data_IF_084335305474
#
_entry.id   IF_084335305474
#
_cell.length_a   1.000
_cell.length_b   1.000
_cell.length_c   1.000
_cell.angle_alpha   90.00
_cell.angle_beta   90.00
_cell.angle_gamma   90.00
#
_symmetry.space_group_name_H-M   'P 1'
#
loop_
_entity.id
_entity.type
_entity.pdbx_description
1 polymer ?
#
# COMPACT_ATOMS: atom_id res chain seq x y z
N UNK A 1 19.36 -3.07 12.34
CA UNK A 1 18.23 -2.56 12.52
C UNK A 1 17.21 -2.88 11.32
N UNK A 2 15.88 -3.83 12.14
CA UNK A 2 15.38 -4.18 11.26
C UNK A 2 13.84 -3.21 10.59
N UNK A 3 14.26 -3.13 9.46
CA UNK A 3 13.02 -2.79 8.48
C UNK A 3 11.73 -3.51 8.69
N UNK A 4 10.46 -2.91 8.94
CA UNK A 4 9.80 -3.69 8.55
C UNK A 4 9.52 -4.58 6.85
N UNK A 5 9.06 -5.70 7.42
CA UNK A 5 9.14 -6.64 6.09
C UNK A 5 8.25 -6.15 5.10
N UNK A 6 6.97 -6.05 5.42
CA UNK A 6 5.52 -5.51 4.99
C UNK A 6 5.23 -3.71 4.38
N UNK A 7 6.23 -3.15 4.79
CA UNK A 7 5.70 -1.66 4.77
C UNK A 7 7.23 -0.90 3.90
N UNK A 8 8.41 -1.62 4.80
CA UNK A 8 9.84 -1.51 3.98
C UNK A 8 10.08 -0.06 4.88
N UNK A 9 9.40 0.31 5.58
CA UNK A 9 9.65 1.50 6.77
C UNK A 9 10.77 0.88 7.66
N UNK A 10 11.55 1.90 7.54
CA UNK A 10 12.95 1.75 9.00
C UNK A 10 12.41 2.27 10.20
N UNK A 11 11.13 2.90 10.42
CA UNK A 11 10.76 3.39 11.51
C UNK A 11 10.03 2.38 12.33
N UNK A 12 10.81 1.38 12.72
CA UNK A 12 10.44 0.07 13.92
C UNK A 12 11.13 1.02 14.98
N UNK A 13 9.89 0.95 16.29
CA UNK A 13 10.34 1.06 17.64
C UNK A 13 10.13 -0.64 18.21
N UNK A 14 11.26 -0.77 18.81
CA UNK A 14 11.30 -2.06 19.66
C UNK A 14 10.86 -1.35 21.04
N UNK A 15 10.19 -2.43 21.38
CA UNK A 15 8.89 -2.22 22.60
C UNK A 15 8.96 -3.85 22.91
N UNK A 16 9.70 -4.11 24.41
CA UNK A 16 9.70 -4.95 25.55
C UNK A 16 9.74 -6.32 24.09
N UNK A 17 10.79 -6.55 23.68
CA UNK A 17 10.86 -8.06 23.03
C UNK A 17 9.73 -7.94 21.58
N UNK A 18 8.99 -6.62 21.43
CA UNK A 18 8.27 -6.53 20.04
C UNK A 18 8.79 -5.69 19.36
N UNK A 19 8.79 -5.22 18.08
CA UNK A 19 8.96 -4.52 16.96
C UNK A 19 7.74 -3.72 16.62
N UNK A 20 7.28 -2.22 17.16
CA UNK A 20 5.59 -1.76 16.42
C UNK A 20 6.75 -1.20 15.14
N UNK A 21 5.56 -0.89 14.34
CA UNK A 21 6.19 -0.01 12.86
C UNK A 21 4.74 1.38 13.21
N UNK A 22 5.20 1.86 13.17
CA UNK A 22 4.43 3.20 13.28
C UNK A 22 3.83 3.41 11.78
N UNK A 23 4.13 3.00 10.57
CA UNK A 23 3.11 2.82 9.21
C UNK A 23 2.31 2.07 9.15
N UNK A 24 2.73 0.67 9.73
CA UNK A 24 1.61 -0.24 9.35
C UNK A 24 0.95 -0.07 10.83
N UNK A 25 1.00 0.21 12.02
CA UNK A 25 0.47 0.80 13.19
C UNK A 25 0.76 -1.00 13.49
N UNK A 26 1.38 -1.84 13.58
CA UNK A 26 1.29 -3.34 13.75
C UNK A 26 2.38 -3.34 14.68
N UNK A 27 2.41 -4.66 15.86
CA UNK A 27 3.20 -5.35 16.46
C UNK A 27 3.82 -6.54 15.99
N UNK A 28 5.23 -6.77 16.00
CA UNK A 28 5.58 -7.71 14.98
C UNK A 28 6.73 -8.43 16.51
N UNK A 29 7.01 -9.65 15.97
CA UNK A 29 7.92 -10.50 16.66
C UNK A 29 8.67 -10.99 15.93
N UNK A 30 10.07 -11.53 15.98
CA UNK A 30 10.95 -11.59 15.31
C UNK A 30 11.19 -13.17 16.09
N UNK A 31 11.01 -14.46 14.53
CA UNK A 31 10.84 -15.84 15.39
C UNK A 31 11.39 -16.58 13.71
N UNK A 32 12.66 -17.32 14.06
CA UNK A 32 13.75 -17.97 12.97
C UNK A 32 13.91 -17.13 11.88
N UNK A 33 14.32 -15.63 12.49
CA UNK A 33 14.51 -14.80 12.16
C UNK A 33 13.67 -13.90 10.38
N UNK A 34 12.38 -14.37 10.65
CA UNK A 34 11.15 -13.73 9.88
C UNK A 34 10.11 -12.86 10.76
N UNK A 35 9.51 -11.57 10.16
CA UNK A 35 9.05 -10.99 10.82
C UNK A 35 7.39 -11.72 10.86
N UNK A 36 6.78 -12.00 12.30
CA UNK A 36 5.90 -12.76 12.46
C UNK A 36 5.30 -11.32 13.24
N UNK A 37 3.68 -11.57 13.38
CA UNK A 37 2.51 -10.56 13.60
C UNK A 37 2.92 -11.38 15.27
N UNK A 38 2.54 -10.48 16.37
CA UNK A 38 2.29 -10.16 17.90
C UNK A 38 1.10 -10.04 18.22
N UNK A 39 0.52 -8.68 18.24
CA UNK A 39 -0.62 -8.27 18.73
C UNK A 39 -1.31 -7.26 16.88
N UNK A 40 -2.11 -7.27 17.05
CA UNK A 40 -2.99 -6.49 16.28
C UNK A 40 -3.86 -4.99 16.94
N UNK A 41 -4.23 -4.07 16.06
CA UNK A 41 -4.25 -3.14 17.72
C UNK A 41 -6.38 -2.71 17.66
N UNK A 42 -6.46 -4.31 18.05
CA UNK A 42 -7.98 -4.35 18.24
C UNK A 42 -8.35 -4.05 19.74
N UNK A 43 -9.66 -2.58 19.34
CA UNK A 43 -9.93 -1.82 20.68
C UNK A 43 -11.40 -2.95 20.60
N UNK A 44 -10.99 -2.87 22.27
CA UNK A 44 -13.13 -3.10 22.40
C UNK A 44 -14.28 -2.63 22.31
N UNK A 45 -15.03 -3.05 21.43
CA UNK A 45 -16.19 -2.10 20.54
C UNK A 45 -17.22 -2.82 20.89
N UNK A 46 -18.81 -2.19 21.25
CA UNK A 46 -19.81 -2.96 21.64
C UNK A 46 -20.48 -2.86 20.30
N UNK A 47 -20.26 -2.05 18.87
CA UNK A 47 -20.08 -1.97 17.97
C UNK A 47 -20.11 -3.74 16.56
N UNK A 48 -20.71 -4.15 16.58
CA UNK A 48 -20.18 -5.69 15.31
C UNK A 48 -19.97 -4.68 13.76
N UNK A 49 -20.77 -4.34 13.48
CA UNK A 49 -21.24 -4.09 12.34
C UNK A 49 -20.84 -2.35 11.67
N UNK A 50 -20.14 -2.24 10.68
CA UNK A 50 -20.35 -0.81 10.19
C UNK A 50 -21.10 -0.29 9.61
N UNK A 51 -21.86 -1.13 8.57
CA UNK A 51 -23.02 -0.49 7.75
C UNK A 51 -24.16 -0.39 8.45
N UNK A 52 -24.67 -0.30 9.68
CA UNK A 52 -25.55 -0.18 10.53
C UNK A 52 -25.58 1.15 11.47
N UNK A 53 -24.27 1.49 11.29
CA UNK A 53 -24.28 2.71 12.09
C UNK A 53 -24.11 3.82 10.47
N UNK A 54 -24.39 3.96 9.45
CA UNK A 54 -24.02 4.52 7.88
C UNK A 54 -25.00 5.57 8.09
N UNK A 55 -25.38 6.68 7.99
CA UNK A 55 -26.41 7.28 7.21
C UNK A 55 -26.62 6.80 5.41
N UNK A 56 -28.01 6.96 5.27
CA UNK A 56 -28.41 6.46 3.96
C UNK A 56 -27.44 6.92 2.64
N UNK A 57 -26.95 7.74 2.99
CA UNK A 57 -26.31 7.79 1.68
C UNK A 57 -24.89 7.57 1.63
N UNK A 58 -23.97 7.01 2.92
CA UNK A 58 -23.06 5.99 2.84
C UNK A 58 -23.38 4.69 2.96
N UNK A 59 -24.08 4.57 3.58
CA UNK A 59 -24.98 2.78 3.69
C UNK A 59 -25.08 2.32 1.70
N UNK A 60 -25.35 3.28 0.83
CA UNK A 60 -25.41 2.50 -0.44
C UNK A 60 -23.85 2.82 -1.21
N UNK A 61 -23.16 3.59 -0.37
CA UNK A 61 -21.86 4.13 -1.03
C UNK A 61 -21.17 2.92 -1.05
N UNK A 62 -21.16 1.83 0.84
CA UNK A 62 -20.57 1.37 1.51
C UNK A 62 -21.01 -0.18 0.65
N UNK A 63 -22.03 -0.52 0.95
CA UNK A 63 -22.57 -1.85 -0.01
C UNK A 63 -22.32 -2.28 -1.85
N UNK A 64 -21.15 -0.85 -1.79
CA UNK A 64 -20.66 -1.68 -3.40
C UNK A 64 -19.61 -2.64 -3.44
N UNK A 65 -19.62 -3.57 -4.49
CA UNK A 65 -18.61 -4.35 -4.39
C UNK A 65 -17.31 -3.32 -5.27
N UNK A 66 -17.09 -2.17 -4.63
CA UNK A 66 -15.56 -1.59 -4.83
C UNK A 66 -14.80 -1.91 -3.57
N UNK A 67 -13.13 -2.36 -4.25
CA UNK A 67 -11.99 -1.99 -3.28
C UNK A 67 -10.99 -0.97 -3.92
N UNK A 68 -10.38 -0.65 -2.36
CA UNK A 68 -10.25 0.15 -2.35
C UNK A 68 -8.11 -0.21 -2.28
N UNK A 69 -7.53 -0.21 -3.13
CA UNK A 69 -5.89 0.29 -3.32
C UNK A 69 -4.96 1.15 -1.80
N UNK A 70 -4.48 0.19 -0.87
CA UNK A 70 -4.27 1.30 0.14
C UNK A 70 -2.70 0.63 0.41
N UNK A 71 -2.08 1.11 1.27
CA UNK A 71 -0.42 0.69 2.08
C UNK A 71 -0.94 0.64 3.60
N UNK A 72 -1.70 1.94 4.15
CA UNK A 72 -1.92 1.98 5.26
C UNK A 72 -3.36 2.46 5.45
N UNK A 73 -3.70 2.15 6.43
CA UNK A 73 -5.01 2.41 7.20
C UNK A 73 -5.66 3.83 7.11
N UNK A 74 -4.80 4.45 7.40
CA UNK A 74 -4.52 5.64 7.26
C UNK A 74 -5.01 6.19 5.83
N UNK A 75 -4.00 5.33 4.98
CA UNK A 75 -4.94 5.65 3.43
C UNK A 75 -6.08 5.35 2.69
N UNK A 76 -6.29 4.48 3.70
CA UNK A 76 -7.59 3.05 3.13
C UNK A 76 -8.46 4.30 3.98
N UNK A 77 -8.32 4.78 5.01
CA UNK A 77 -10.04 5.51 5.71
C UNK A 77 -9.59 7.04 4.92
N UNK A 78 -9.05 7.44 4.15
CA UNK A 78 -9.06 8.85 4.07
C UNK A 78 -9.78 8.38 2.55
N UNK A 79 -9.47 7.41 1.85
CA UNK A 79 -10.36 6.81 0.30
C UNK A 79 -11.47 6.44 0.65
N UNK A 80 -11.96 6.01 1.43
CA UNK A 80 -13.03 5.34 1.99
C UNK A 80 -14.49 6.34 1.56
N UNK A 81 -14.88 5.84 0.78
CA UNK A 81 -16.43 7.20 -0.03
C UNK A 81 -17.61 7.33 0.89
N UNK A 82 -17.18 7.61 2.07
CA UNK A 82 -18.03 7.99 3.61
C UNK A 82 -17.56 9.26 3.56
N UNK A 83 -18.77 10.15 3.99
CA UNK A 83 -19.13 11.51 5.01
C UNK A 83 -18.52 11.30 6.15
N UNK A 84 -17.93 12.85 6.51
CA UNK A 84 -16.74 12.99 7.49
C UNK A 84 -17.41 12.38 9.24
N UNK A 85 -18.45 12.84 8.97
CA UNK A 85 -19.36 12.31 10.13
C UNK A 85 -19.38 10.50 10.63
N UNK A 86 -19.73 10.08 9.48
CA UNK A 86 -20.02 8.56 9.82
C UNK A 86 -18.43 7.91 9.45
N UNK A 87 -17.43 8.62 8.91
CA UNK A 87 -16.09 8.25 9.05
C UNK A 87 -15.29 8.01 10.78
N UNK A 88 -15.55 9.69 11.47
CA UNK A 88 -15.88 9.94 13.10
C UNK A 88 -16.23 9.27 13.73
N UNK A 89 -17.23 8.83 13.07
CA UNK A 89 -17.75 8.26 14.53
C UNK A 89 -17.94 6.54 14.24
N UNK A 90 -17.39 6.11 12.99
CA UNK A 90 -17.21 4.57 12.94
C UNK A 90 -15.93 4.21 12.85
N UNK A 91 -14.73 4.89 13.26
CA UNK A 91 -13.35 5.40 13.07
C UNK A 91 -12.49 3.61 13.55
N UNK A 92 -12.80 3.68 14.91
CA UNK A 92 -12.29 2.35 16.03
C UNK A 92 -12.81 1.13 15.24
N UNK A 93 -14.31 1.02 14.55
CA UNK A 93 -14.81 0.11 14.29
C UNK A 93 -14.17 -0.28 12.26
N UNK A 94 -14.10 0.37 12.08
CA UNK A 94 -13.78 0.47 10.62
C UNK A 94 -12.16 -0.16 10.95
N UNK A 95 -11.48 0.20 12.02
CA UNK A 95 -9.43 0.31 12.11
C UNK A 95 -9.73 -1.39 12.54
N UNK A 96 -10.91 -1.69 13.46
CA UNK A 96 -10.74 -3.10 13.58
C UNK A 96 -10.83 -3.79 12.61
N UNK A 97 -12.57 -4.12 11.91
CA UNK A 97 -12.51 -4.52 10.68
C UNK A 97 -11.35 -4.53 9.45
N UNK A 98 -10.21 -3.70 9.57
CA UNK A 98 -9.40 -3.43 8.85
C UNK A 98 -8.70 -4.43 8.93
N UNK A 99 -7.77 -4.21 10.36
CA UNK A 99 -6.72 -4.76 10.71
C UNK A 99 -7.33 -6.57 11.32
N UNK A 100 -8.63 -6.73 11.65
CA UNK A 100 -8.72 -8.24 11.39
C UNK A 100 -8.44 -9.44 10.28
N UNK A 101 -8.67 -8.67 9.08
CA UNK A 101 -9.25 -8.96 7.91
C UNK A 101 -7.62 -8.84 6.93
N UNK A 102 -6.55 -7.59 7.16
CA UNK A 102 -5.77 -7.14 6.96
C UNK A 102 -4.62 -7.58 5.29
N UNK A 103 -4.54 -8.94 6.67
CA UNK A 103 -3.36 -10.19 5.36
C UNK A 103 -3.84 -11.16 4.07
N UNK A 104 -5.80 -10.87 4.87
CA UNK A 104 -6.32 -11.43 3.14
C UNK A 104 -6.04 -10.66 2.32
N UNK A 105 -6.31 -9.47 2.55
CA UNK A 105 -6.04 -8.05 1.42
C UNK A 105 -4.91 -7.62 0.90
N UNK A 106 -3.80 -8.44 1.23
CA UNK A 106 -2.46 -8.17 1.15
C UNK A 106 -2.51 -8.98 -0.79
N UNK A 107 -1.95 -7.83 -1.33
CA UNK A 107 -1.71 -8.07 -3.09
C UNK A 107 -0.27 -7.66 -3.07
N UNK A 108 0.38 -8.00 -4.25
CA UNK A 108 1.93 -7.97 -5.35
C UNK A 108 1.46 -7.35 -6.17
N UNK A 109 1.14 -5.94 -6.44
CA UNK A 109 0.84 -5.75 -8.15
C UNK A 109 1.73 -4.32 -8.20
N UNK A 110 1.75 -3.61 -9.23
CA UNK A 110 2.59 -2.56 -9.97
C UNK A 110 2.38 -1.05 -9.48
N UNK A 111 3.14 -0.87 -8.91
CA UNK A 111 2.90 0.91 -7.84
C UNK A 111 2.58 1.68 -9.40
N UNK A 112 2.88 1.91 -10.28
CA UNK A 112 2.54 2.89 -11.59
C UNK A 112 0.98 2.12 -12.25
N UNK A 113 0.01 2.72 -12.92
CA UNK A 113 -1.06 1.99 -13.42
C UNK A 113 -0.47 2.46 -14.90
N UNK A 114 -0.80 1.69 -15.86
CA UNK A 114 -0.30 1.66 -17.30
C UNK A 114 -0.70 3.15 -17.95
N UNK A 115 -2.09 3.22 -17.79
CA UNK A 115 -2.46 4.83 -17.82
C UNK A 115 -1.22 5.97 -17.43
N UNK A 116 -0.85 5.75 -16.30
CA UNK A 116 0.06 6.95 -15.45
C UNK A 116 1.20 6.57 -16.34
N UNK A 117 1.51 5.30 -16.81
CA UNK A 117 3.26 5.03 -17.63
C UNK A 117 2.89 5.73 -19.20
N UNK A 118 1.98 5.35 -19.67
CA UNK A 118 1.37 5.80 -21.01
C UNK A 118 1.61 7.91 -21.26
N UNK A 119 0.53 8.40 -19.64
CA UNK A 119 0.85 9.63 -19.86
C UNK A 119 2.37 10.14 -19.53
N UNK A 120 2.99 9.66 -19.24
CA UNK A 120 4.38 9.87 -18.06
C UNK A 120 4.81 9.70 -19.50
N UNK A 121 5.31 8.96 -20.74
CA UNK A 121 5.75 8.31 -21.65
C UNK A 121 5.41 9.56 -22.76
N UNK A 122 4.01 10.22 -22.94
CA UNK A 122 3.30 11.39 -23.49
C UNK A 122 4.12 12.67 -23.06
N UNK A 123 4.31 12.90 -22.28
CA UNK A 123 4.61 14.26 -21.01
C UNK A 123 6.42 14.40 -21.61
N UNK A 124 6.76 12.80 -21.38
CA UNK A 124 8.47 13.34 -21.48
C UNK A 124 8.75 13.25 -22.99
N UNK A 125 7.69 13.24 -23.87
CA UNK A 125 8.31 13.49 -25.23
C UNK A 125 7.80 14.24 -25.82
N UNK A 126 6.99 15.20 -25.00
CA UNK A 126 6.92 16.92 -25.21
C UNK A 126 7.16 17.91 -24.59
N UNK A 127 7.84 17.74 -23.14
CA UNK A 127 8.08 18.51 -22.19
C UNK A 127 9.84 18.03 -21.64
N UNK A 128 10.37 16.83 -22.29
CA UNK A 128 11.21 15.94 -21.84
C UNK A 128 12.73 16.68 -21.78
N UNK A 129 12.81 18.01 -22.53
CA UNK A 129 14.05 18.44 -22.92
C UNK A 129 14.23 20.10 -21.51
N UNK A 130 13.32 20.17 -21.11
CA UNK A 130 13.07 20.71 -19.92
C UNK A 130 13.83 19.84 -18.29
N UNK A 131 14.97 20.95 -17.80
CA UNK A 131 15.58 20.17 -16.64
C UNK A 131 14.51 20.39 -15.92
N UNK A 132 13.70 21.03 -15.48
CA UNK A 132 12.42 21.45 -14.53
C UNK A 132 11.54 20.38 -14.74
N UNK A 133 11.30 20.07 -15.89
CA UNK A 133 10.05 18.74 -15.88
C UNK A 133 10.82 17.34 -15.52
N UNK A 134 11.98 17.14 -15.76
CA UNK A 134 13.04 16.11 -15.55
C UNK A 134 13.49 16.18 -14.03
N UNK A 135 13.40 16.79 -13.47
CA UNK A 135 13.69 16.91 -12.06
C UNK A 135 12.27 16.76 -11.17
N UNK A 136 11.00 17.13 -11.61
CA UNK A 136 10.08 16.91 -11.28
C UNK A 136 9.65 15.45 -11.19
N UNK A 137 9.74 15.18 -12.57
CA UNK A 137 9.44 13.54 -12.84
C UNK A 137 10.06 12.15 -12.09
N UNK A 138 11.26 12.62 -11.66
CA UNK A 138 12.70 11.76 -11.72
C UNK A 138 11.89 11.69 -9.68
N UNK A 139 11.77 12.66 -8.68
CA UNK A 139 11.30 12.69 -7.82
C UNK A 139 10.19 11.98 -7.62
N UNK A 140 9.17 12.70 -8.06
CA UNK A 140 7.72 12.04 -8.43
C UNK A 140 7.65 10.61 -8.44
N UNK A 141 8.66 10.14 -9.06
CA UNK A 141 8.73 8.56 -9.47
C UNK A 141 9.40 8.21 -8.38
N UNK A 142 10.40 8.75 -7.90
CA UNK A 142 11.09 7.98 -6.23
C UNK A 142 10.01 7.98 -5.44
N UNK A 143 9.48 9.39 -5.36
CA UNK A 143 8.18 9.58 -4.03
C UNK A 143 7.07 8.41 -4.19
N UNK A 144 6.85 7.88 -5.18
CA UNK A 144 5.74 6.91 -5.35
C UNK A 144 6.21 5.80 -4.83
N UNK A 145 7.86 5.42 -5.36
CA UNK A 145 8.21 3.71 -5.31
C UNK A 145 8.22 3.89 -3.69
N UNK A 146 9.29 4.76 -3.01
CA UNK A 146 10.05 4.39 -1.62
C UNK A 146 9.41 5.54 -0.65
N UNK A 147 8.18 6.44 -1.13
CA UNK A 147 8.18 7.64 0.12
C UNK A 147 8.68 8.67 -0.44
N UNK A 148 8.31 9.39 0.59
CA UNK A 148 9.34 10.99 0.62
C UNK A 148 10.52 10.69 1.44
N UNK A 149 12.00 10.70 0.90
CA UNK A 149 13.05 11.17 1.57
C UNK A 149 14.09 12.07 1.03
N UNK A 150 14.00 12.95 1.60
CA UNK A 150 15.21 14.18 1.40
C UNK A 150 16.01 14.20 0.61
N UNK A 151 17.00 12.76 1.39
CA UNK A 151 18.19 13.22 0.91
C UNK A 151 18.13 11.91 -0.37
N UNK A 152 17.11 10.82 -0.76
CA UNK A 152 17.67 10.83 -2.14
C UNK A 152 16.82 11.72 -3.31
N UNK A 153 15.95 12.53 -2.69
CA UNK A 153 15.56 13.33 -3.73
C UNK A 153 16.38 14.51 -4.09
N UNK A 154 17.49 14.85 -3.32
CA UNK A 154 18.59 15.74 -3.78
C UNK A 154 19.71 14.93 -4.08
N UNK A 155 19.93 13.98 -4.13
CA UNK A 155 21.49 12.59 -4.56
C UNK A 155 20.65 12.45 -6.06
N UNK A 156 19.22 12.46 -6.23
CA UNK A 156 18.60 12.09 -7.61
C UNK A 156 18.26 13.76 -8.30
N UNK A 157 18.12 14.90 -7.69
CA UNK A 157 18.19 15.63 -8.35
C UNK A 157 19.56 16.11 -8.52
N UNK A 158 20.77 15.81 -8.28
CA UNK A 158 22.11 16.22 -8.43
C UNK A 158 22.58 15.43 -9.34
N UNK A 159 21.85 14.46 -9.87
CA UNK A 159 22.49 13.35 -10.56
C UNK A 159 21.56 13.46 -11.98
N UNK A 160 20.61 14.17 -11.64
CA UNK A 160 19.66 14.23 -12.65
C UNK A 160 19.83 15.83 -13.74
N UNK A 161 20.79 16.82 -12.58
CA UNK A 161 21.14 17.98 -12.96
C UNK A 161 22.56 17.78 -13.75
N UNK A 162 23.24 17.20 -13.40
CA UNK A 162 24.77 16.65 -14.06
C UNK A 162 24.59 15.86 -15.51
N UNK A 163 23.77 14.40 -15.38
CA UNK A 163 23.40 14.15 -16.84
C UNK A 163 22.39 14.93 -17.61
N UNK A 164 21.43 15.67 -16.63
CA UNK A 164 21.62 16.80 -17.81
C UNK A 164 21.53 17.91 -18.36
N UNK A 165 23.08 17.86 -18.06
CA UNK A 165 24.06 18.54 -18.86
C UNK A 165 24.33 18.10 -20.42
N UNK A 166 24.42 16.85 -20.26
CA UNK A 166 24.89 16.02 -21.42
C UNK A 166 23.79 15.78 -22.53
N UNK A 167 23.53 16.38 -23.34
CA UNK A 167 23.17 16.21 -24.46
C UNK A 167 22.09 14.49 -24.70
N UNK A 168 22.98 13.81 -24.77
CA UNK A 168 23.09 12.32 -24.58
C UNK A 168 22.44 11.31 -23.49
N UNK A 169 22.85 11.84 -21.99
CA UNK A 169 22.60 11.84 -20.89
C UNK A 169 20.74 11.79 -20.87
N UNK A 170 20.27 12.25 -21.62
CA UNK A 170 18.53 12.36 -21.39
C UNK A 170 18.36 10.89 -22.03
N UNK A 171 18.41 10.16 -22.97
CA UNK A 171 18.08 9.24 -23.33
C UNK A 171 18.22 8.09 -22.28
N UNK A 172 19.01 7.92 -22.05
CA UNK A 172 19.15 6.72 -20.67
C UNK A 172 18.89 7.01 -19.42
N UNK A 173 18.40 8.08 -19.11
CA UNK A 173 17.92 8.57 -17.98
C UNK A 173 16.02 8.27 -17.95
N UNK A 174 16.11 8.16 -19.45
CA UNK A 174 15.06 8.52 -19.97
C UNK A 174 13.73 6.67 -19.58
N UNK A 175 14.67 5.84 -20.13
CA UNK A 175 14.67 4.33 -20.31
C UNK A 175 14.60 4.16 -19.07
N UNK A 176 15.64 4.64 -18.07
CA UNK A 176 15.95 4.37 -16.46
C UNK A 176 14.52 4.45 -15.99
N UNK A 177 14.10 5.51 -16.03
CA UNK A 177 12.55 5.88 -15.55
C UNK A 177 11.37 4.98 -15.96
N UNK A 178 11.70 5.02 -17.28
CA UNK A 178 10.47 4.07 -17.96
C UNK A 178 10.75 2.18 -17.19
N UNK A 179 11.76 2.17 -17.48
CA UNK A 179 12.09 0.73 -16.91
C UNK A 179 11.89 0.62 -15.20
N UNK A 180 12.29 2.03 -14.12
CA UNK A 180 11.77 1.96 -12.64
C UNK A 180 10.18 1.82 -12.75
N UNK A 181 9.59 2.69 -13.76
CA UNK A 181 8.14 2.37 -14.11
C UNK A 181 7.36 1.06 -14.33
N UNK A 182 7.94 0.66 -15.26
CA UNK A 182 7.15 -0.74 -15.52
C UNK A 182 7.47 -1.59 -14.69
N UNK A 183 8.52 -2.16 -14.13
CA UNK A 183 9.34 -3.12 -13.00
C UNK A 183 8.90 -2.89 -11.48
N UNK A 184 8.61 -1.67 -11.07
CA UNK A 184 8.39 -1.22 -9.76
C UNK A 184 6.88 -1.94 -9.66
N UNK A 185 6.73 -3.03 -8.71
CA UNK A 185 5.28 -3.35 -8.02
C UNK A 185 6.16 -3.77 -6.56
N UNK A 186 5.15 -2.94 -5.90
CA UNK A 186 5.17 -3.58 -4.39
C UNK A 186 3.61 -4.16 -3.68
N UNK A 187 4.28 -4.63 -2.49
CA UNK A 187 3.26 -5.02 -1.74
C UNK A 187 2.05 -3.67 -1.30
N UNK A 188 0.77 -4.34 -1.29
CA UNK A 188 -0.16 -3.20 -0.93
C UNK A 188 -1.68 -3.88 -0.79
N UNK A 189 -2.52 -3.30 -0.09
CA UNK A 189 -3.67 -4.31 0.21
C UNK A 189 -5.17 -3.73 -0.42
N UNK A 190 -5.76 -4.46 -0.98
CA UNK A 190 -6.89 -4.29 -1.83
C UNK A 190 -7.96 -4.75 -1.01
N UNK A 191 -8.84 -3.66 -0.15
CA UNK A 191 -9.48 -3.80 1.09
C UNK A 191 -10.46 -3.45 0.77
N UNK A 192 -12.09 -3.99 0.71
CA UNK A 192 -13.23 -3.98 -0.17
C UNK A 192 -13.70 -2.75 0.78
N UNK A 193 -14.73 -2.01 0.14
CA UNK A 193 -15.07 -1.05 0.95
C UNK A 193 -16.54 -1.45 1.98
N UNK A 194 -16.88 -2.88 1.65
CA UNK A 194 -17.86 -3.30 2.44
C UNK A 194 -17.27 -3.96 3.41
N UNK A 195 -16.77 -3.75 4.63
CA UNK A 195 -16.06 -4.30 5.93
C UNK A 195 -16.99 -5.42 6.60
N UNK A 196 -18.24 -5.52 6.40
CA UNK A 196 -19.13 -6.13 6.84
C UNK A 196 -19.32 -7.52 6.11
N UNK A 197 -18.69 -8.05 4.69
CA UNK A 197 -19.35 -9.09 4.24
C UNK A 197 -17.77 -9.66 4.02
N UNK A 198 -17.74 -11.14 3.81
CA UNK A 198 -17.01 -11.99 3.46
C UNK A 198 -15.12 -11.07 2.62
N UNK A 199 -14.13 -11.10 3.37
CA UNK A 199 -13.19 -11.07 2.32
C UNK A 199 -13.04 -12.02 0.94
N UNK A 200 -12.76 -10.75 0.07
CA UNK A 200 -12.39 -11.13 -1.53
C UNK A 200 -11.20 -11.93 -1.33
N UNK A 201 -11.17 -13.49 -1.96
CA UNK A 201 -10.28 -14.67 -1.82
C UNK A 201 -10.27 -14.91 -0.36
N UNK A 202 -11.11 -15.20 0.23
CA UNK A 202 -11.51 -16.87 1.38
C UNK A 202 -10.81 -17.57 0.62
N UNK A 203 -11.35 -18.09 -0.36
CA UNK A 203 -11.42 -19.77 -0.68
C UNK A 203 -9.87 -19.82 -1.52
N UNK A 204 -9.40 -19.28 -2.45
CA UNK A 204 -7.97 -18.53 -2.61
C UNK A 204 -6.92 -19.29 -1.54
N UNK A 205 -7.55 -18.58 -0.03
CA UNK A 205 -6.57 -18.19 0.98
C UNK A 205 -6.61 -19.78 1.95
N UNK A 206 -7.89 -20.39 1.67
CA UNK A 206 -7.52 -21.58 2.29
C UNK A 206 -7.24 -22.77 1.51
N UNK A 207 -7.10 -22.95 0.30
CA UNK A 207 -6.33 -23.93 -0.35
C UNK A 207 -5.20 -23.39 -0.30
N UNK A 208 -4.69 -22.53 -0.01
CA UNK A 208 -3.21 -22.18 0.12
C UNK A 208 -2.87 -22.66 1.73
N UNK A 209 -3.99 -22.67 2.55
CA UNK A 209 -3.74 -23.17 4.25
C UNK A 209 -4.11 -24.77 4.24
N UNK A 210 -4.59 -25.31 3.02
CA UNK A 210 -4.53 -26.72 2.85
C UNK A 210 -5.84 -27.64 3.86
N UNK A 211 -6.60 -26.83 4.39
CA UNK A 211 -7.17 -27.39 5.01
C UNK A 211 -8.36 -27.53 4.29
N UNK A 212 -8.07 -28.94 3.64
CA UNK A 212 -9.13 -29.83 2.97
C UNK A 212 -8.90 -30.83 1.72
N UNK A 213 -7.49 -30.97 1.93
CA UNK A 213 -6.44 -31.51 0.43
C UNK A 213 -6.66 -33.28 1.46
N UNK A 214 -7.53 -33.87 0.51
CA UNK A 214 -7.90 -34.73 0.98
C UNK A 214 -6.73 -35.89 1.23
N UNK A 215 -6.36 -36.54 2.26
CA UNK A 215 -5.43 -37.74 2.11
C UNK A 215 -6.21 -38.63 1.48
N UNK A 216 -5.87 -39.18 0.69
CA UNK A 216 -5.61 -40.60 -0.18
C UNK A 216 -4.89 -41.52 0.96
N UNK A 217 -6.33 -42.24 1.55
CA UNK A 217 -6.30 -43.35 1.83
C UNK A 217 -6.24 -44.08 0.97
N UNK A 218 -4.40 -44.81 0.45
CA UNK A 218 -4.90 -45.81 -0.42
C UNK A 218 -4.99 -47.05 0.59
N UNK A 219 -5.78 -47.76 0.17
CA UNK A 219 -6.25 -48.74 0.67
C UNK A 219 -5.22 -49.88 0.29
#
# INVERSE_FOLDING_TARGET
MSRCEYCKSRNMLPLNGKYYCEECEIYYIYKDKKQEYSNLPIEEIGQMTVGNHLCRKCKLKYSGKKSIACTTFREYFKKLPMCKRCKKSNERCIKNAFFKNFILYKTYGRVFSIRYIIFHTLLFYLVGSSILYRLFAINLITYQKRGFRLYECLFNSILTATLGYWRWGVIPLYLYCLFSMVWSNRWHYRVPVDLDGPPPNILEYLEHLNIGGKKDWQG
#
